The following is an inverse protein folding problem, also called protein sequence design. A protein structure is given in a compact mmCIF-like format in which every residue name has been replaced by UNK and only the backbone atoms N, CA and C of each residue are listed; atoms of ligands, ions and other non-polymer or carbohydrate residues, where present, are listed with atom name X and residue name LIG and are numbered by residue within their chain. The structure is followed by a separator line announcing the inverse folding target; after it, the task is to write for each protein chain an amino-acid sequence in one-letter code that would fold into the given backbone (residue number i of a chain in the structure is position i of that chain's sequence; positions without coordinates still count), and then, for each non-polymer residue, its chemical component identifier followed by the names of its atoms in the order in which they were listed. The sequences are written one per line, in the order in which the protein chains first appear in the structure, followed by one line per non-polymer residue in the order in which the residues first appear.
data_IF_724929904290
#
_entry.id   IF_724929904290
#
_cell.length_a   1.000
_cell.length_b   1.000
_cell.length_c   1.000
_cell.angle_alpha   90.00
_cell.angle_beta   90.00
_cell.angle_gamma   90.00
#
_symmetry.space_group_name_H-M   'P 1'
#
loop_
_entity.id
_entity.type
_entity.pdbx_description
1 polymer ?
#
# COMPACT_ATOMS: atom_id res chain seq x y z
N UNK A 1 -62.26 -17.22 38.32
CA UNK A 1 -61.69 -18.46 37.57
C UNK A 1 -60.54 -17.22 36.71
N UNK A 2 -59.95 -17.41 37.01
CA UNK A 2 -58.56 -16.58 35.65
C UNK A 2 -57.43 -17.58 36.00
N UNK A 3 -56.93 -17.87 34.28
CA UNK A 3 -56.29 -19.39 34.61
C UNK A 3 -54.81 -18.61 34.23
N UNK A 4 -53.58 -18.87 34.99
CA UNK A 4 -52.44 -18.57 34.72
C UNK A 4 -51.77 -19.00 33.87
N UNK A 5 -51.85 -17.61 33.39
CA UNK A 5 -50.68 -17.75 31.79
C UNK A 5 -49.56 -17.17 32.36
N UNK A 6 -48.62 -17.59 33.07
CA UNK A 6 -47.20 -17.28 33.82
C UNK A 6 -46.40 -18.82 33.43
N UNK A 7 -46.31 -19.44 32.18
CA UNK A 7 -45.38 -20.59 32.30
C UNK A 7 -44.99 -20.76 30.65
N UNK A 8 -44.68 -20.33 29.70
CA UNK A 8 -44.16 -19.78 28.60
C UNK A 8 -43.54 -18.73 28.71
N UNK A 9 -42.31 -18.64 29.39
CA UNK A 9 -41.35 -16.77 28.86
C UNK A 9 -39.79 -17.61 29.06
N UNK A 10 -40.13 -18.62 29.92
CA UNK A 10 -38.74 -18.89 30.14
C UNK A 10 -37.77 -19.84 29.73
N UNK A 11 -38.01 -20.48 28.16
CA UNK A 11 -37.61 -21.27 27.58
C UNK A 11 -37.07 -20.69 26.17
N UNK A 12 -37.35 -19.15 25.64
CA UNK A 12 -36.60 -18.62 24.79
C UNK A 12 -35.78 -17.45 24.99
N UNK A 13 -35.16 -17.96 26.35
CA UNK A 13 -33.83 -16.61 26.40
C UNK A 13 -32.46 -17.42 26.54
N UNK A 14 -32.60 -18.86 26.56
CA UNK A 14 -31.76 -19.77 26.82
C UNK A 14 -30.87 -19.94 24.73
N UNK A 15 -31.36 -19.47 24.19
CA UNK A 15 -30.72 -19.65 22.62
C UNK A 15 -29.86 -18.60 22.00
N UNK A 16 -29.82 -17.48 22.50
CA UNK A 16 -29.52 -16.53 22.18
C UNK A 16 -28.34 -15.94 21.84
N UNK A 17 -27.21 -16.49 23.45
CA UNK A 17 -25.65 -15.66 23.54
C UNK A 17 -24.98 -16.45 23.41
N UNK A 18 -24.53 -17.54 22.24
CA UNK A 18 -23.39 -18.40 22.05
C UNK A 18 -23.46 -17.54 20.74
N UNK A 19 -23.18 -16.38 20.41
CA UNK A 19 -22.19 -15.57 19.36
C UNK A 19 -20.95 -15.94 19.47
N UNK A 20 -20.43 -17.52 19.16
CA UNK A 20 -19.02 -17.77 18.78
C UNK A 20 -19.12 -16.38 17.75
N UNK A 21 -17.98 -15.87 18.47
CA UNK A 21 -17.33 -14.61 17.49
C UNK A 21 -16.07 -15.23 17.11
N UNK A 22 -16.13 -15.79 16.16
CA UNK A 22 -14.87 -16.06 15.10
C UNK A 22 -14.32 -15.17 15.29
N UNK A 23 -13.40 -14.56 16.21
CA UNK A 23 -12.65 -13.55 16.38
C UNK A 23 -11.46 -14.16 14.98
N UNK A 24 -11.49 -13.27 13.94
CA UNK A 24 -10.62 -13.89 12.80
C UNK A 24 -9.22 -14.16 12.96
N UNK A 25 -8.57 -14.93 13.26
CA UNK A 25 -6.85 -14.97 14.07
C UNK A 25 -6.30 -14.32 12.63
N UNK A 26 -5.87 -13.15 12.16
CA UNK A 26 -5.80 -11.96 11.60
C UNK A 26 -6.11 -10.91 11.91
N UNK A 27 -5.65 -9.71 12.29
CA UNK A 27 -5.72 -8.85 12.45
C UNK A 27 -5.56 -8.16 10.94
N UNK A 28 -5.82 -6.76 11.01
CA UNK A 28 -5.81 -6.04 9.31
C UNK A 28 -4.01 -5.59 9.84
N UNK A 29 -3.18 -5.50 8.73
CA UNK A 29 -1.95 -5.55 8.85
C UNK A 29 -1.73 -3.80 9.36
N UNK A 30 -0.80 -3.46 9.67
CA UNK A 30 -0.50 -1.79 9.70
C UNK A 30 1.14 -2.16 9.72
N UNK A 31 1.30 -0.59 9.25
CA UNK A 31 2.69 -0.16 8.23
C UNK A 31 2.82 1.00 8.61
N UNK A 32 4.35 1.13 9.39
CA UNK A 32 5.43 2.57 9.36
C UNK A 32 5.55 2.55 7.81
N UNK A 33 5.89 4.18 7.68
CA UNK A 33 6.04 4.43 5.66
C UNK A 33 6.61 5.54 6.43
N UNK A 34 8.34 5.33 5.15
CA UNK A 34 8.67 6.77 5.30
C UNK A 34 8.93 6.81 3.64
N UNK A 35 8.95 8.47 3.53
CA UNK A 35 8.84 8.55 1.94
C UNK A 35 10.35 8.84 1.95
N UNK A 36 11.13 8.31 0.65
CA UNK A 36 12.45 8.80 0.26
C UNK A 36 12.13 9.64 -1.23
N UNK A 37 13.84 10.49 -0.97
CA UNK A 37 13.45 11.24 -2.53
C UNK A 37 14.08 10.05 -3.40
N UNK A 38 13.41 9.99 -4.63
CA UNK A 38 13.81 9.20 -5.87
C UNK A 38 14.23 10.12 -7.03
N UNK A 39 15.37 10.13 -7.24
CA UNK A 39 15.89 11.08 -8.59
C UNK A 39 16.03 10.39 -10.13
N UNK A 40 15.15 10.80 -10.58
CA UNK A 40 14.74 10.41 -12.39
C UNK A 40 16.38 10.56 -13.11
N UNK A 41 16.83 9.29 -13.51
CA UNK A 41 17.82 9.02 -13.87
C UNK A 41 17.55 9.15 -15.14
N UNK A 42 16.77 8.65 -16.12
CA UNK A 42 16.73 8.08 -17.58
C UNK A 42 15.35 7.27 -17.39
N UNK A 43 14.85 7.85 -18.67
CA UNK A 43 13.68 6.56 -19.29
C UNK A 43 14.30 6.09 -20.45
N UNK A 44 14.01 4.48 -20.55
CA UNK A 44 14.44 3.81 -21.04
C UNK A 44 13.46 3.33 -21.89
N UNK A 45 13.70 3.08 -23.39
CA UNK A 45 12.70 2.68 -24.45
C UNK A 45 12.64 1.23 -24.29
N UNK A 46 11.23 0.89 -24.04
CA UNK A 46 11.10 -0.43 -23.61
C UNK A 46 10.27 -1.12 -25.03
N UNK A 47 9.48 -0.08 -25.50
CA UNK A 47 9.40 -0.19 -27.13
C UNK A 47 8.16 1.35 -27.65
N UNK A 48 8.10 1.63 -28.60
CA UNK A 48 7.97 2.86 -29.86
C UNK A 48 6.74 3.61 -28.82
N UNK A 49 5.82 3.01 -27.48
CA UNK A 49 4.93 3.99 -27.32
C UNK A 49 5.03 3.26 -25.42
N UNK A 50 6.19 2.49 -25.29
CA UNK A 50 6.35 2.59 -23.56
C UNK A 50 7.93 2.89 -23.10
N UNK A 51 8.14 3.48 -21.94
CA UNK A 51 9.19 3.55 -21.51
C UNK A 51 9.51 3.38 -19.81
N UNK A 52 10.29 2.45 -19.75
CA UNK A 52 10.82 2.54 -18.27
C UNK A 52 11.48 3.18 -17.52
N UNK A 53 10.68 4.30 -16.39
CA UNK A 53 11.96 5.37 -15.45
C UNK A 53 12.61 4.45 -14.60
N UNK A 54 14.08 5.09 -14.86
CA UNK A 54 14.73 4.61 -13.60
C UNK A 54 15.12 5.77 -12.41
N UNK A 55 15.67 5.55 -11.20
CA UNK A 55 15.26 6.54 -10.09
C UNK A 55 16.68 6.14 -9.28
N UNK A 56 17.11 6.66 -8.91
CA UNK A 56 18.37 6.80 -8.34
C UNK A 56 17.76 6.64 -6.89
N UNK A 57 17.81 6.03 -5.71
CA UNK A 57 17.97 6.19 -4.20
C UNK A 57 18.47 6.42 -3.20
N UNK A 58 18.91 6.95 -1.72
CA UNK A 58 19.13 6.69 -0.98
C UNK A 58 18.75 6.13 0.17
N UNK A 59 18.58 4.75 0.18
CA UNK A 59 18.48 4.08 1.59
C UNK A 59 19.03 3.43 2.31
N UNK A 60 19.32 4.36 3.83
CA UNK A 60 20.48 4.20 4.76
C UNK A 60 21.92 4.79 4.48
N UNK A 61 22.29 5.33 3.21
CA UNK A 61 23.03 5.43 2.75
C UNK A 61 24.05 5.01 1.67
N UNK A 62 22.92 3.85 1.55
CA UNK A 62 23.27 3.02 0.18
C UNK A 62 22.22 3.89 -1.43
N UNK A 63 23.10 3.78 -2.04
CA UNK A 63 22.73 4.53 -3.54
C UNK A 63 22.24 3.28 -3.85
N UNK A 64 20.65 3.27 -4.38
CA UNK A 64 20.63 2.24 -5.16
C UNK A 64 19.69 2.42 -6.61
N UNK A 65 19.47 1.85 -7.80
CA UNK A 65 18.63 2.39 -9.17
C UNK A 65 17.65 2.01 -8.56
N UNK A 66 16.67 1.99 -8.72
CA UNK A 66 14.96 1.31 -8.62
C UNK A 66 14.64 1.30 -10.55
N UNK A 67 13.61 0.29 -11.18
CA UNK A 67 12.59 0.39 -12.06
C UNK A 67 11.65 0.95 -11.66
N UNK A 68 10.86 1.80 -12.21
CA UNK A 68 9.28 1.76 -11.81
C UNK A 68 8.61 1.14 -12.40
N UNK A 69 8.50 -0.02 -13.58
CA UNK A 69 7.95 -1.12 -13.85
C UNK A 69 8.04 -1.98 -12.21
N UNK A 70 9.58 -2.31 -12.18
CA UNK A 70 9.08 -3.21 -11.04
C UNK A 70 8.31 -2.79 -9.85
N UNK A 71 8.18 -1.83 -9.42
CA UNK A 71 7.51 -1.08 -8.10
C UNK A 71 6.35 -0.28 -8.28
N UNK A 72 5.98 -0.60 -10.01
CA UNK A 72 4.33 -0.48 -9.82
C UNK A 72 3.53 -1.43 -10.47
N UNK A 73 3.74 -2.48 -9.97
CA UNK A 73 3.49 -3.63 -10.62
C UNK A 73 3.68 -3.96 -12.18
N UNK A 74 4.54 -3.71 -12.32
CA UNK A 74 4.98 -4.10 -14.20
C UNK A 74 4.22 -2.89 -15.32
N UNK A 75 3.63 -2.00 -14.78
CA UNK A 75 3.45 -0.93 -15.37
C UNK A 75 4.31 -0.22 -15.92
N UNK A 76 4.30 -0.40 -17.57
CA UNK A 76 5.45 0.67 -18.38
C UNK A 76 4.94 2.33 -18.79
N UNK A 77 5.07 3.52 -18.48
CA UNK A 77 5.02 4.28 -19.14
C UNK A 77 4.60 4.73 -20.86
N UNK A 78 3.40 5.30 -20.99
CA UNK A 78 3.32 5.59 -21.90
C UNK A 78 3.62 7.27 -22.32
N UNK A 79 3.90 7.31 -23.17
CA UNK A 79 3.98 8.59 -23.73
C UNK A 79 3.07 10.05 -22.97
N UNK A 80 1.94 9.91 -23.17
CA UNK A 80 0.82 10.63 -22.57
C UNK A 80 0.71 10.58 -21.14
N UNK A 81 1.41 9.67 -20.80
CA UNK A 81 1.66 9.92 -18.99
C UNK A 81 3.09 10.39 -18.62
N UNK A 82 3.74 10.35 -19.35
CA UNK A 82 5.68 10.96 -19.06
C UNK A 82 4.95 12.29 -19.25
N UNK A 83 4.31 12.88 -20.35
CA UNK A 83 3.92 14.46 -20.88
C UNK A 83 3.33 14.71 -19.56
N UNK A 84 1.61 14.08 -18.66
CA UNK A 84 1.34 14.61 -17.89
C UNK A 84 1.78 14.57 -16.62
N UNK A 85 2.52 13.52 -16.28
CA UNK A 85 3.35 13.94 -14.85
C UNK A 85 4.74 14.62 -14.88
N UNK A 86 4.84 15.65 -15.77
CA UNK A 86 6.12 16.37 -15.89
C UNK A 86 7.48 15.84 -15.89
N UNK A 87 7.84 14.85 -16.26
CA UNK A 87 8.89 13.66 -15.79
C UNK A 87 10.21 14.61 -16.44
N UNK A 88 10.85 14.61 -15.66
CA UNK A 88 12.46 15.15 -15.96
C UNK A 88 13.47 14.65 -15.20
N UNK A 89 14.42 14.46 -16.31
CA UNK A 89 15.96 14.22 -15.39
C UNK A 89 16.10 14.86 -14.44
N UNK A 90 16.81 14.54 -13.34
CA UNK A 90 17.18 15.04 -12.36
C UNK A 90 16.09 15.82 -11.34
N UNK A 91 14.97 15.50 -11.64
CA UNK A 91 14.16 15.67 -10.93
C UNK A 91 13.83 14.74 -9.48
N UNK A 92 13.65 15.09 -8.15
CA UNK A 92 12.93 14.29 -7.76
C UNK A 92 11.49 13.99 -7.39
N UNK A 93 11.19 12.45 -7.04
CA UNK A 93 10.11 11.93 -6.82
C UNK A 93 9.77 11.67 -5.20
N UNK A 94 8.30 10.80 -5.19
CA UNK A 94 8.48 10.00 -3.77
C UNK A 94 8.39 8.34 -4.09
N UNK A 95 9.27 7.70 -3.82
CA UNK A 95 9.84 6.20 -3.50
C UNK A 95 8.88 5.62 -2.01
N UNK A 96 7.96 5.32 -1.25
CA UNK A 96 7.43 4.86 -0.26
C UNK A 96 8.18 3.51 -0.11
N UNK A 97 8.47 3.32 1.50
CA UNK A 97 9.03 2.07 2.30
C UNK A 97 8.20 1.92 3.24
N UNK A 98 7.48 0.90 3.61
CA UNK A 98 6.67 0.57 4.62
C UNK A 98 6.97 -0.98 5.11
N UNK A 99 7.64 -0.37 6.34
CA UNK A 99 8.28 -1.59 7.09
C UNK A 99 6.47 -2.02 8.14
N UNK A 100 5.99 -3.48 8.10
CA UNK A 100 5.35 -3.91 8.88
C UNK A 100 5.43 -3.65 10.59
N UNK A 101 4.23 -3.13 11.65
CA UNK A 101 4.47 -3.19 12.77
C UNK A 101 3.55 -4.30 13.27
N UNK A 102 2.57 -4.28 12.89
CA UNK A 102 1.78 -6.04 13.28
C UNK A 102 1.31 -6.61 12.06
N UNK A 103 1.00 -7.83 12.42
CA UNK A 103 -0.02 -9.10 11.57
C UNK A 103 1.02 -9.59 10.72
N UNK A 104 0.75 -10.28 9.99
CA UNK A 104 1.26 -11.70 9.28
C UNK A 104 1.57 -11.35 7.73
N UNK A 105 1.43 -9.94 7.44
CA UNK A 105 1.97 -9.98 5.97
C UNK A 105 3.00 -9.68 5.72
N UNK A 106 3.60 -9.24 4.71
CA UNK A 106 5.06 -9.18 4.10
C UNK A 106 5.73 -8.05 4.86
N UNK A 107 6.86 -8.74 5.39
CA UNK A 107 7.46 -7.06 6.49
C UNK A 107 7.64 -6.04 5.85
N UNK A 108 7.94 -6.14 4.21
CA UNK A 108 8.18 -5.04 3.73
C UNK A 108 7.59 -4.81 2.48
N UNK A 109 7.04 -3.62 2.72
CA UNK A 109 6.53 -2.91 0.67
C UNK A 109 6.81 -1.76 0.29
N UNK A 110 7.13 -1.54 -1.08
CA UNK A 110 7.99 -0.35 -1.72
C UNK A 110 7.08 -0.67 -2.81
N UNK A 111 7.34 1.02 -3.14
CA UNK A 111 5.98 1.49 -4.22
C UNK A 111 7.04 2.93 -4.72
N UNK A 112 6.24 2.99 -5.97
CA UNK A 112 6.96 4.46 -6.78
C UNK A 112 5.32 5.58 -7.10
N UNK A 113 5.96 6.45 -6.19
CA UNK A 113 4.60 7.40 -6.95
C UNK A 113 5.64 8.81 -7.49
N UNK A 114 5.06 9.31 -8.71
CA UNK A 114 5.65 9.75 -9.87
C UNK A 114 4.78 11.28 -9.84
N UNK A 115 4.89 11.80 -7.85
CA UNK A 115 4.73 12.90 -7.31
C UNK A 115 5.80 13.63 -6.98
N UNK A 116 6.79 15.02 -7.04
CA UNK A 116 7.64 15.52 -6.84
C UNK A 116 7.88 15.24 -5.24
N UNK A 117 8.74 15.13 -4.91
CA UNK A 117 9.16 14.80 -3.33
C UNK A 117 9.66 16.55 -2.78
N UNK A 118 8.00 16.75 -2.03
CA UNK A 118 8.53 17.57 -0.79
C UNK A 118 8.83 17.50 0.27
N UNK A 119 9.65 17.80 0.91
CA UNK A 119 10.36 17.17 1.87
C UNK A 119 9.20 17.56 3.20
N UNK A 120 8.82 16.56 4.06
CA UNK A 120 8.02 17.18 5.45
C UNK A 120 8.68 17.81 5.97
N UNK A 121 7.30 19.13 6.18
CA UNK A 121 7.33 20.99 6.78
C UNK A 121 7.29 20.48 8.41
#
# INVERSE_FOLDING_TARGET
MKICLATIAVFIILLFFVACDQQKDGGGCTYDSDTIPATLIKLVDINDKSYDALFEVDIEGQKDTISYAEKSNHHYLFTEEIAKEDLEAGKQYQYIVQKIITGTCSPEVDHMILKPFAAPQ
#
